data_IF_925076750796
#
_entry.id   IF_925076750796
#
_cell.length_a   1.000
_cell.length_b   1.000
_cell.length_c   1.000
_cell.angle_alpha   90.00
_cell.angle_beta   90.00
_cell.angle_gamma   90.00
#
_symmetry.space_group_name_H-M   'P 1'
#
loop_
_entity.id
_entity.type
_entity.pdbx_description
1 polymer ?
#
# COMPACT_ATOMS: atom_id res chain seq x y z
N UNK A 1 12.94 1.28 11.68
CA UNK A 1 10.96 1.09 11.15
C UNK A 1 10.95 -0.41 11.45
N UNK A 2 9.91 -0.40 12.79
CA UNK A 2 8.93 -1.70 13.41
C UNK A 2 7.68 -1.89 12.56
N UNK A 3 7.62 -1.65 11.23
CA UNK A 3 6.79 -1.91 11.06
C UNK A 3 6.62 -3.85 10.80
N UNK A 4 5.96 -4.45 10.75
CA UNK A 4 5.98 -5.97 10.45
C UNK A 4 6.05 -6.36 8.85
N UNK A 5 6.70 -6.97 8.42
CA UNK A 5 7.56 -7.45 6.91
C UNK A 5 6.94 -8.81 6.98
N UNK A 6 5.90 -9.31 5.61
CA UNK A 6 5.98 -10.53 4.80
C UNK A 6 5.97 -10.44 4.03
N UNK A 7 6.58 -11.79 3.62
CA UNK A 7 7.04 -12.52 2.25
C UNK A 7 6.22 -13.12 2.02
N UNK A 8 6.02 -13.01 0.51
CA UNK A 8 5.01 -14.07 -0.10
C UNK A 8 5.65 -15.57 -0.14
N UNK A 9 4.37 -16.46 -0.22
CA UNK A 9 5.16 -17.77 -0.36
C UNK A 9 4.96 -18.21 -1.87
N UNK A 10 5.81 -19.14 -2.49
CA UNK A 10 5.96 -19.65 -3.56
C UNK A 10 4.58 -20.25 -3.98
N UNK A 11 3.84 -19.68 -4.94
CA UNK A 11 2.82 -20.83 -5.54
C UNK A 11 3.08 -21.99 -6.62
N UNK A 12 2.04 -22.74 -6.85
CA UNK A 12 2.14 -23.81 -7.59
C UNK A 12 3.50 -23.76 -9.24
N UNK A 13 3.39 -22.67 -9.43
CA UNK A 13 4.08 -22.56 -10.40
C UNK A 13 5.96 -21.85 -10.09
N UNK A 14 6.13 -22.45 -8.98
CA UNK A 14 7.43 -22.25 -7.94
C UNK A 14 7.99 -20.14 -8.18
N UNK A 15 7.24 -19.32 -7.92
CA UNK A 15 6.82 -17.39 -7.93
C UNK A 15 6.00 -17.54 -7.13
N UNK A 16 6.71 -16.09 -6.45
CA UNK A 16 5.87 -15.88 -4.98
C UNK A 16 5.25 -14.49 -5.81
N UNK A 17 5.38 -13.93 -7.22
CA UNK A 17 4.50 -12.61 -7.53
C UNK A 17 2.89 -13.13 -7.98
N UNK A 18 2.22 -11.99 -7.91
CA UNK A 18 0.73 -12.45 -8.04
C UNK A 18 0.39 -12.64 -9.70
N UNK A 19 1.02 -11.96 -10.76
CA UNK A 19 1.39 -12.03 -11.70
C UNK A 19 1.03 -13.74 -12.24
N UNK A 20 1.81 -14.72 -11.60
CA UNK A 20 1.92 -16.11 -12.10
C UNK A 20 1.31 -16.25 -11.19
N UNK A 21 0.52 -16.00 -10.11
CA UNK A 21 -0.49 -16.65 -9.35
C UNK A 21 -2.13 -17.14 -9.93
N UNK A 22 -2.39 -18.22 -9.67
CA UNK A 22 -4.23 -18.27 -9.48
C UNK A 22 -4.98 -16.93 -8.19
N UNK A 23 -6.26 -17.09 -8.87
CA UNK A 23 -7.41 -16.22 -8.40
C UNK A 23 -7.16 -17.12 -6.22
N UNK A 24 -7.66 -18.33 -6.51
CA UNK A 24 -7.22 -19.19 -5.48
C UNK A 24 -6.16 -18.96 -4.47
N UNK A 25 -4.53 -19.06 -5.54
CA UNK A 25 -3.60 -18.67 -4.52
C UNK A 25 -3.20 -17.47 -3.93
N UNK A 26 -3.90 -16.14 -5.00
CA UNK A 26 -3.75 -14.85 -4.02
C UNK A 26 -4.79 -14.86 -2.96
N UNK A 27 -5.57 -15.35 -2.91
CA UNK A 27 -6.79 -15.54 -1.75
C UNK A 27 -6.15 -15.88 -0.71
N UNK A 28 -5.35 -16.70 -0.68
CA UNK A 28 -5.24 -17.69 0.32
C UNK A 28 -3.91 -16.72 1.20
N UNK A 29 -3.18 -15.78 0.41
CA UNK A 29 -1.98 -14.83 0.65
C UNK A 29 -2.28 -14.01 0.93
N UNK A 30 -3.24 -13.23 0.75
CA UNK A 30 -4.29 -12.45 1.46
C UNK A 30 -4.27 -13.35 3.09
N UNK A 31 -5.52 -13.99 3.35
CA UNK A 31 -5.54 -14.83 4.07
C UNK A 31 -4.16 -15.24 4.79
N UNK A 32 -3.49 -15.64 4.26
CA UNK A 32 -2.38 -15.94 5.57
C UNK A 32 -2.04 -14.59 5.78
N UNK A 33 -2.01 -13.15 5.03
CA UNK A 33 -1.12 -12.28 5.89
C UNK A 33 -1.97 -11.87 6.66
N UNK A 34 -3.54 -11.84 6.65
CA UNK A 34 -4.76 -11.45 7.79
C UNK A 34 -4.24 -12.12 9.13
N UNK A 35 -3.73 -13.40 8.48
CA UNK A 35 -3.76 -14.45 9.83
C UNK A 35 -1.81 -13.74 10.42
N UNK A 36 -1.12 -13.67 9.85
CA UNK A 36 0.01 -13.37 10.48
C UNK A 36 0.13 -12.05 11.16
N UNK A 37 -0.83 -11.44 10.91
CA UNK A 37 -1.16 -9.65 11.42
C UNK A 37 -1.89 -10.27 13.02
N UNK A 38 -2.95 -11.07 12.53
CA UNK A 38 -3.55 -11.43 13.96
C UNK A 38 -3.06 -12.01 14.96
N UNK A 39 -2.22 -12.92 14.09
CA UNK A 39 -1.04 -14.13 15.53
C UNK A 39 -0.26 -12.86 16.26
N UNK A 40 0.48 -12.14 15.36
CA UNK A 40 1.50 -10.96 15.92
C UNK A 40 0.84 -10.20 16.85
N UNK A 41 -0.38 -9.79 16.33
CA UNK A 41 -1.45 -8.56 17.23
C UNK A 41 -2.28 -9.64 18.42
N UNK A 42 -2.56 -10.75 18.61
CA UNK A 42 -3.11 -11.36 18.92
C UNK A 42 -5.07 -10.79 18.86
N UNK A 43 -5.14 -10.96 17.74
CA UNK A 43 -6.35 -9.97 17.27
C UNK A 43 -6.85 -8.71 17.63
N UNK A 44 -5.77 -7.84 18.13
CA UNK A 44 -6.23 -6.70 18.42
C UNK A 44 -6.21 -6.08 17.29
N UNK A 45 -5.07 -5.99 16.21
CA UNK A 45 -5.44 -5.05 15.42
C UNK A 45 -6.31 -6.12 13.72
N UNK A 46 -6.97 -5.06 13.15
CA UNK A 46 -7.08 -5.70 11.89
C UNK A 46 -7.67 -4.63 10.92
N UNK A 47 -6.39 -4.87 10.01
CA UNK A 47 -6.49 -4.38 8.51
C UNK A 47 -7.73 -4.09 7.64
N UNK A 48 -7.79 -2.98 7.22
CA UNK A 48 -8.91 -2.80 6.38
C UNK A 48 -9.05 -2.28 5.11
N UNK A 49 -7.23 -1.43 4.81
CA UNK A 49 -6.79 -1.17 3.76
C UNK A 49 -5.98 -1.68 3.12
N UNK A 50 -5.82 -1.68 1.71
CA UNK A 50 -5.09 -1.96 1.51
C UNK A 50 -3.99 -1.75 0.15
N UNK A 51 -2.73 -1.36 0.01
CA UNK A 51 -2.17 -0.15 -1.37
C UNK A 51 -1.69 -1.59 -1.95
N UNK A 52 -1.81 -1.32 -3.37
CA UNK A 52 -0.68 -1.94 -4.13
C UNK A 52 -0.38 -1.27 -5.51
N UNK A 53 0.61 -1.79 -6.22
CA UNK A 53 1.16 -0.87 -7.55
C UNK A 53 0.16 -1.09 -8.38
N UNK A 54 0.10 -0.43 -9.01
CA UNK A 54 -1.18 0.32 -9.62
C UNK A 54 -0.67 -0.74 -11.49
N UNK A 55 0.36 -1.22 -11.87
CA UNK A 55 0.41 -2.00 -12.72
C UNK A 55 -0.29 -3.49 -12.56
N UNK A 56 0.30 -3.54 -11.37
CA UNK A 56 -0.60 -5.15 -10.58
C UNK A 56 -1.97 -5.11 -10.61
N UNK A 57 -2.68 -3.92 -10.03
CA UNK A 57 -4.09 -3.94 -9.79
C UNK A 57 -4.58 -3.60 -11.56
N UNK A 58 -3.96 -3.09 -12.38
CA UNK A 58 -4.66 -2.82 -13.72
C UNK A 58 -4.78 -4.54 -14.58
N UNK A 59 -3.53 -5.43 -13.97
CA UNK A 59 -3.25 -6.63 -14.32
C UNK A 59 -4.29 -6.88 -13.95
N UNK A 60 -4.73 -7.69 -12.40
CA UNK A 60 -5.55 -8.54 -11.89
C UNK A 60 -6.90 -8.27 -12.13
N UNK A 61 -7.35 -6.37 -12.50
CA UNK A 61 -8.47 -6.30 -13.35
C UNK A 61 -8.60 -6.72 -14.60
N UNK A 62 -7.99 -7.21 -15.46
CA UNK A 62 -7.69 -7.27 -17.27
C UNK A 62 -8.23 -8.78 -16.70
N UNK A 63 -7.15 -9.41 -15.82
CA UNK A 63 -7.26 -10.65 -16.17
C UNK A 63 -8.46 -11.49 -15.45
N UNK A 64 -9.15 -12.24 -16.52
CA UNK A 64 -10.07 -12.98 -16.33
C UNK A 64 -9.86 -14.62 -15.91
N UNK A 65 -10.81 -14.81 -14.68
CA UNK A 65 -11.07 -16.59 -14.62
C UNK A 65 -11.58 -17.21 -15.41
N UNK A 66 -10.46 -18.28 -15.64
CA UNK A 66 -11.37 -19.26 -17.31
C UNK A 66 -12.51 -19.81 -16.68
N UNK A 67 -13.66 -19.47 -17.49
CA UNK A 67 -14.68 -20.55 -17.32
C UNK A 67 -16.22 -19.14 -16.41
N UNK A 68 -15.84 -18.20 -15.67
CA UNK A 68 -16.52 -17.02 -15.12
C UNK A 68 -16.75 -16.14 -15.59
N UNK A 69 -15.80 -15.87 -16.22
CA UNK A 69 -15.81 -14.57 -17.03
C UNK A 69 -15.76 -13.05 -15.83
N UNK A 70 -15.89 -13.58 -14.48
CA UNK A 70 -15.19 -12.73 -13.62
C UNK A 70 -13.57 -12.13 -13.65
N UNK A 71 -13.41 -11.05 -13.39
CA UNK A 71 -11.81 -10.77 -13.07
C UNK A 71 -11.37 -10.82 -11.79
N UNK A 72 -9.93 -11.37 -11.70
CA UNK A 72 -9.25 -11.83 -10.89
C UNK A 72 -9.16 -10.92 -9.53
N UNK A 73 -9.32 -9.62 -10.02
CA UNK A 73 -9.38 -8.41 -8.76
C UNK A 73 -11.00 -8.70 -7.76
N UNK A 74 -11.45 -8.70 -8.94
CA UNK A 74 -13.28 -9.03 -8.39
C UNK A 74 -13.46 -10.39 -7.61
N UNK A 75 -13.47 -11.11 -7.89
CA UNK A 75 -13.11 -12.19 -6.89
C UNK A 75 -12.23 -12.24 -5.89
N UNK A 76 -11.55 -11.87 -5.86
CA UNK A 76 -10.31 -11.52 -4.50
C UNK A 76 -10.61 -10.81 -3.47
N UNK A 77 -11.53 -9.49 -4.08
CA UNK A 77 -12.56 -8.52 -3.47
C UNK A 77 -13.88 -9.22 -2.49
N UNK A 78 -14.38 -9.87 -3.42
CA UNK A 78 -15.80 -10.83 -2.84
C UNK A 78 -14.97 -11.87 -1.75
N UNK A 79 -14.17 -12.74 -1.55
CA UNK A 79 -13.56 -13.13 -1.00
C UNK A 79 -12.38 -13.10 0.11
N UNK A 80 -12.23 -11.83 0.11
CA UNK A 80 -11.93 -11.02 1.69
C UNK A 80 -12.42 -9.21 2.08
N UNK A 81 -13.74 -10.11 2.50
CA UNK A 81 -14.56 -8.70 3.22
C UNK A 81 -14.15 -7.91 4.25
N UNK A 82 -13.14 -8.29 4.64
CA UNK A 82 -12.45 -7.75 5.57
C UNK A 82 -11.37 -6.19 5.18
N UNK A 83 -10.79 -6.75 3.96
CA UNK A 83 -10.43 -5.67 3.50
C UNK A 83 -11.59 -4.68 2.39
N UNK A 84 -12.23 -3.43 2.88
CA UNK A 84 -12.94 -2.62 2.69
C UNK A 84 -12.24 -1.72 1.43
N UNK A 85 -11.26 -1.02 2.04
CA UNK A 85 -10.00 -0.22 0.88
C UNK A 85 -8.97 -0.63 0.31
N UNK A 86 -9.10 -0.42 -1.21
CA UNK A 86 -8.29 -1.67 -2.43
C UNK A 86 -7.96 0.88 -3.05
N UNK A 87 -6.53 0.38 -2.56
CA UNK A 87 -5.90 2.08 -2.67
C UNK A 87 -4.64 1.39 -4.08
N UNK A 88 -4.34 2.51 -5.24
CA UNK A 88 -3.39 2.21 -5.73
C UNK A 88 -2.02 3.05 -5.46
N UNK A 89 -0.93 2.27 -5.52
CA UNK A 89 0.54 3.81 -5.40
C UNK A 89 1.77 3.42 -6.05
N UNK A 90 1.89 4.57 -6.90
CA UNK A 90 2.75 4.03 -8.04
C UNK A 90 3.98 3.74 -7.53
N UNK A 91 4.32 4.79 -6.57
CA UNK A 91 5.82 4.30 -6.32
C UNK A 91 5.94 2.77 -4.79
N UNK A 92 5.46 2.13 -5.22
CA UNK A 92 5.23 0.41 -4.24
C UNK A 92 5.61 -0.39 -5.54
N UNK A 93 5.81 0.22 -7.08
CA UNK A 93 5.89 -0.53 -7.97
C UNK A 93 7.74 -0.83 -7.91
N UNK A 94 7.71 -2.00 -8.48
CA UNK A 94 9.29 -2.40 -8.88
C UNK A 94 9.83 -1.91 -10.15
N UNK A 95 9.43 -1.26 -10.75
CA UNK A 95 9.74 -0.08 -12.03
C UNK A 95 9.72 1.39 -11.38
N UNK A 96 9.43 1.70 -10.16
CA UNK A 96 10.23 2.89 -9.40
C UNK A 96 11.26 2.79 -8.71
N UNK A 97 12.18 2.86 -9.21
CA UNK A 97 13.43 2.64 -8.38
C UNK A 97 14.03 3.89 -7.26
N UNK A 98 13.47 4.90 -7.34
CA UNK A 98 13.66 6.23 -6.46
C UNK A 98 12.73 5.75 -5.20
N UNK A 99 11.64 5.41 -4.96
CA UNK A 99 10.90 4.83 -3.93
C UNK A 99 10.92 3.45 -3.53
N UNK A 100 11.21 2.54 -4.65
CA UNK A 100 11.67 0.86 -4.22
C UNK A 100 12.58 0.74 -4.82
N UNK A 101 13.21 0.30 -3.97
CA UNK A 101 14.98 0.07 -3.92
C UNK A 101 15.21 -1.90 -4.12
N UNK A 102 13.95 -2.40 -3.64
CA UNK A 102 13.58 -3.72 -3.47
C UNK A 102 13.48 -4.52 -4.91
N UNK A 103 13.46 -3.76 -6.02
CA UNK A 103 12.99 -4.74 -7.14
C UNK A 103 11.88 -5.74 -7.40
N UNK A 104 10.91 -5.22 -6.50
CA UNK A 104 9.91 -6.45 -6.73
C UNK A 104 8.41 -5.53 -6.16
N UNK A 105 7.37 -5.70 -6.55
CA UNK A 105 6.33 -5.18 -6.19
C UNK A 105 6.18 -5.37 -4.47
N UNK A 106 5.35 -4.16 -4.10
CA UNK A 106 5.26 -4.19 -2.60
C UNK A 106 3.77 -4.27 -2.08
N UNK A 107 2.98 -4.65 -1.58
CA UNK A 107 2.29 -4.17 -0.96
C UNK A 107 1.83 -3.71 0.27
N UNK A 108 1.04 -2.47 0.99
CA UNK A 108 0.83 -2.20 2.18
C UNK A 108 -0.48 -2.19 2.62
N UNK A 109 -0.60 -3.12 3.86
CA UNK A 109 -1.60 -3.67 4.51
C UNK A 109 -1.88 -2.32 5.78
N UNK A 110 -2.66 -2.00 6.23
CA UNK A 110 -2.94 -0.80 7.02
C UNK A 110 -4.26 -0.87 7.59
N UNK A 111 -4.63 -0.52 8.86
CA UNK A 111 -5.62 0.26 9.46
C UNK A 111 -6.16 1.85 9.16
N UNK A 112 -6.67 1.85 8.27
CA UNK A 112 -7.47 3.14 8.18
C UNK A 112 -7.92 4.35 8.87
N UNK A 113 -7.22 4.36 10.16
CA UNK A 113 -7.73 5.27 11.53
C UNK A 113 -6.77 6.32 11.74
N UNK A 114 -7.11 7.47 11.87
CA UNK A 114 -6.40 8.56 12.18
C UNK A 114 -5.33 8.68 13.49
N UNK A 115 -5.69 7.58 14.39
CA UNK A 115 -5.17 7.51 15.42
C UNK A 115 -4.06 6.60 15.36
N UNK A 116 -4.42 5.81 14.11
CA UNK A 116 -3.02 4.78 14.29
C UNK A 116 -1.94 5.28 12.64
N UNK A 117 -2.50 6.04 11.62
CA UNK A 117 -1.70 6.76 10.49
C UNK A 117 -2.21 8.16 10.37
N UNK A 118 -1.32 9.21 10.80
CA UNK A 118 -1.65 10.25 10.52
C UNK A 118 -0.55 11.00 9.38
N UNK A 119 -0.82 12.08 8.69
CA UNK A 119 0.12 12.96 8.23
C UNK A 119 -0.09 14.36 8.89
N UNK A 120 1.35 14.32 9.43
CA UNK A 120 1.69 15.64 10.31
C UNK A 120 2.79 16.94 9.37
N UNK A 121 1.79 18.17 9.44
CA UNK A 121 1.79 19.04 8.82
C UNK A 121 1.88 20.13 9.70
N UNK A 122 3.06 20.44 10.86
CA UNK A 122 3.62 21.44 11.32
C UNK A 122 3.33 22.78 11.16
N UNK A 123 3.42 23.07 10.03
CA UNK A 123 3.36 24.35 9.26
C UNK A 123 2.69 24.00 8.12
N UNK A 124 1.59 24.94 8.09
CA UNK A 124 0.86 24.76 6.97
C UNK A 124 1.71 26.25 5.40
N UNK A 125 1.47 25.90 4.38
CA UNK A 125 2.29 26.60 3.80
C UNK A 125 1.38 27.77 3.58
N UNK A 126 2.86 29.00 3.57
CA UNK A 126 2.80 30.50 4.56
C UNK A 126 3.13 30.92 3.05
N UNK A 127 2.46 32.15 2.03
CA UNK A 127 3.05 33.40 1.21
C UNK A 127 2.59 34.28 1.70
N UNK A 128 4.58 34.49 1.98
CA UNK A 128 4.42 36.08 2.61
C UNK A 128 4.52 37.26 1.68
N UNK A 129 4.44 38.38 1.83
CA UNK A 129 3.67 39.43 1.07
C UNK A 129 5.01 39.98 0.06
N UNK A 130 4.89 40.03 -1.20
CA UNK A 130 5.31 40.56 -1.97
C UNK A 130 6.83 41.81 -1.83
N UNK A 131 7.99 41.41 -1.96
CA UNK A 131 8.76 42.71 -1.86
C UNK A 131 9.57 42.70 -3.17
N UNK A 132 9.62 44.10 -2.95
CA UNK A 132 10.36 44.67 -4.65
C UNK A 132 11.83 44.72 -4.39
N UNK A 133 12.84 43.82 -4.82
CA UNK A 133 13.89 43.88 -4.86
C UNK A 133 14.83 44.33 -6.72
N UNK A 134 15.14 45.35 -6.63
CA UNK A 134 15.97 45.62 -8.33
C UNK A 134 15.32 45.39 -9.05
N UNK A 135 14.12 45.47 -9.34
CA UNK A 135 13.10 45.33 -10.82
C UNK A 135 12.29 43.89 -10.77
N UNK A 136 12.47 43.08 -9.34
CA UNK A 136 12.37 41.60 -9.43
C UNK A 136 11.20 41.89 -8.24
N UNK A 137 10.37 41.11 -8.65
CA UNK A 137 9.11 41.14 -7.63
C UNK A 137 9.48 39.47 -6.74
N UNK A 138 9.54 39.35 -5.51
CA UNK A 138 10.11 38.62 -4.65
C UNK A 138 9.09 38.13 -3.57
N UNK A 139 8.35 36.79 -3.64
CA UNK A 139 7.62 35.70 -2.61
C UNK A 139 8.29 35.33 -1.93
N UNK A 140 8.59 35.41 -1.05
CA UNK A 140 8.98 34.36 0.12
C UNK A 140 7.72 33.49 0.14
N UNK A 141 7.75 32.17 0.37
CA UNK A 141 7.09 31.29 1.06
C UNK A 141 7.60 30.37 1.39
N UNK A 142 6.79 29.32 2.90
CA UNK A 142 7.24 28.74 3.42
C UNK A 142 5.95 27.64 3.41
N UNK A 143 7.19 26.31 3.94
CA UNK A 143 5.92 25.50 4.80
C UNK A 143 6.86 24.14 5.16
N UNK A 144 5.90 23.21 6.23
CA UNK A 144 7.14 22.25 6.89
C UNK A 144 5.78 21.01 6.94
N UNK A 145 6.43 20.29 6.48
CA UNK A 145 6.09 18.89 6.55
C UNK A 145 7.01 17.34 7.36
N UNK A 146 6.03 17.33 7.99
CA UNK A 146 6.91 16.11 8.90
C UNK A 146 6.67 14.85 8.57
N UNK A 147 5.55 14.62 7.27
CA UNK A 147 5.58 13.45 6.86
C UNK A 147 4.65 12.09 7.32
N UNK A 148 4.41 10.93 7.44
CA UNK A 148 3.26 10.06 7.60
C UNK A 148 4.44 9.93 9.07
N UNK A 149 3.15 10.06 10.16
CA UNK A 149 3.51 9.25 11.34
C UNK A 149 2.65 7.98 11.53
N UNK A 150 3.20 7.07 11.91
CA UNK A 150 2.47 5.53 12.55
C UNK A 150 2.56 5.09 14.12
N UNK A 151 2.18 5.78 15.01
CA UNK A 151 2.19 5.41 16.10
C UNK A 151 2.17 4.25 16.75
N UNK A 152 1.22 3.04 16.10
CA UNK A 152 1.10 1.89 16.25
C UNK A 152 1.78 0.68 15.12
N UNK A 153 3.16 0.45 14.98
CA UNK A 153 3.69 0.16 13.82
C UNK A 153 2.92 -1.47 13.72
N UNK A 154 2.38 -2.25 14.26
CA UNK A 154 1.61 -3.38 14.22
C UNK A 154 0.19 -3.19 13.71
N UNK A 155 -0.54 -2.08 13.45
CA UNK A 155 -1.27 -1.57 12.59
C UNK A 155 -0.99 -1.42 11.03
N UNK A 156 -0.16 -1.62 10.58
CA UNK A 156 0.42 -1.69 9.29
C UNK A 156 1.17 -2.65 8.86
N UNK A 157 1.60 -3.51 7.43
CA UNK A 157 2.69 -4.86 6.90
C UNK A 157 2.60 -4.17 5.95
N UNK A 158 4.05 -4.06 5.67
CA UNK A 158 4.65 -4.47 4.29
C UNK A 158 4.62 -5.69 3.95
N UNK A 159 4.23 -6.02 2.59
CA UNK A 159 3.98 -7.16 1.61
C UNK A 159 5.15 -6.89 0.86
N UNK A 160 6.36 -8.22 0.71
CA UNK A 160 7.38 -8.17 0.00
C UNK A 160 6.67 -9.26 -1.61
N UNK A 161 6.70 -9.17 -2.36
CA UNK A 161 7.00 -10.24 -3.44
C UNK A 161 5.36 -10.17 -4.74
N UNK A 162 5.13 -9.05 -4.22
CA UNK A 162 3.62 -8.81 -5.31
C UNK A 162 3.71 -9.54 -6.52
#
# INVERSE_FOLDING_TARGET
>A
NNIPIYTLQNGAAGKADWASKTADEIAADIAGILNYIDTLTQNVEHPDSWVMPNDLYTSLNLRRIDGTGESVLSYIKDHTPQIKNWEVAGELSKGNKDYNSTGKNIGLLYTKDPDKMSHEVPMAFLQHAPQDRNLEIVINCEGRDAGMMIPYPLSACLVYGL
#
